data_IF_813495676731
#
_entry.id   IF_813495676731
#
_cell.length_a   1.000
_cell.length_b   1.000
_cell.length_c   1.000
_cell.angle_alpha   90.00
_cell.angle_beta   90.00
_cell.angle_gamma   90.00
#
_symmetry.space_group_name_H-M   'P 1'
#
loop_
_entity.id
_entity.type
_entity.pdbx_description
1 polymer ?
#
# COMPACT_ATOMS: atom_id res chain seq x y z
N UNK A 1 17.15 -20.98 -4.72
CA UNK A 1 16.36 -20.39 -3.35
C UNK A 1 15.89 -22.08 -2.50
N UNK A 2 16.11 -21.73 -0.94
CA UNK A 2 15.91 -22.57 -0.40
C UNK A 2 14.34 -22.80 -0.30
N UNK A 3 14.08 -24.19 -0.54
CA UNK A 3 12.59 -24.46 -0.50
C UNK A 3 12.26 -24.48 0.51
N UNK A 4 10.98 -24.02 1.09
CA UNK A 4 10.69 -23.79 2.73
C UNK A 4 10.11 -25.60 2.63
N UNK A 5 10.45 -25.33 4.36
CA UNK A 5 9.89 -27.41 4.28
C UNK A 5 8.47 -27.44 4.66
N UNK A 6 8.33 -28.56 4.36
CA UNK A 6 7.31 -29.11 4.31
C UNK A 6 6.25 -28.63 4.73
N UNK A 7 6.02 -28.56 5.82
CA UNK A 7 5.15 -28.03 7.25
C UNK A 7 4.60 -26.65 7.31
N UNK A 8 5.32 -26.31 6.79
CA UNK A 8 5.61 -24.42 6.21
C UNK A 8 5.15 -23.91 5.23
N UNK A 9 4.61 -25.10 4.22
CA UNK A 9 4.09 -24.48 2.82
C UNK A 9 2.64 -25.10 3.10
N UNK A 10 2.66 -26.15 3.95
CA UNK A 10 1.00 -26.87 4.76
C UNK A 10 0.73 -25.32 5.51
N UNK A 11 0.71 -24.81 6.61
CA UNK A 11 0.37 -23.89 6.92
C UNK A 11 0.37 -22.82 6.13
N UNK A 12 1.18 -22.44 5.48
CA UNK A 12 1.55 -21.02 4.67
C UNK A 12 -0.34 -21.26 3.53
N UNK A 13 -0.71 -22.45 2.85
CA UNK A 13 -1.37 -23.20 2.13
C UNK A 13 -2.54 -22.62 3.09
N UNK A 14 -3.04 -23.32 3.65
CA UNK A 14 -4.11 -22.85 4.80
C UNK A 14 -4.46 -21.29 5.10
N UNK A 15 -3.40 -20.70 5.35
CA UNK A 15 -3.58 -19.17 5.51
C UNK A 15 -3.99 -18.41 4.14
N UNK A 16 -3.36 -18.67 3.25
CA UNK A 16 -3.76 -18.41 1.93
C UNK A 16 -5.34 -18.63 1.08
N UNK A 17 -5.99 -19.92 1.73
CA UNK A 17 -7.12 -20.34 1.56
C UNK A 17 -7.98 -19.49 2.87
N UNK A 18 -7.59 -19.47 3.15
CA UNK A 18 -8.79 -18.57 4.70
C UNK A 18 -8.57 -17.24 4.54
N UNK A 19 -7.57 -16.53 4.16
CA UNK A 19 -7.27 -14.86 3.60
C UNK A 19 -8.36 -14.96 2.72
N UNK A 20 -7.75 -15.47 1.66
CA UNK A 20 -8.29 -15.96 0.21
C UNK A 20 -9.94 -15.80 0.32
N UNK A 21 -10.59 -16.68 1.16
CA UNK A 21 -11.67 -16.90 1.38
C UNK A 21 -12.60 -15.23 1.81
N UNK A 22 -12.08 -15.18 3.34
CA UNK A 22 -12.32 -14.08 3.33
C UNK A 22 -12.37 -12.71 2.68
N UNK A 23 -11.34 -12.42 1.78
CA UNK A 23 -10.97 -11.45 0.94
C UNK A 23 -12.21 -11.79 -0.11
N UNK A 24 -12.82 -12.46 -0.50
CA UNK A 24 -13.70 -12.78 -1.83
C UNK A 24 -14.77 -12.83 -1.18
N UNK A 25 -15.11 -12.96 0.00
CA UNK A 25 -16.84 -13.21 0.75
C UNK A 25 -17.16 -12.14 1.70
N UNK A 26 -16.08 -11.59 2.85
CA UNK A 26 -16.17 -10.52 3.48
C UNK A 26 -15.55 -9.61 3.06
N UNK A 27 -14.68 -9.23 2.85
CA UNK A 27 -13.91 -7.75 2.71
C UNK A 27 -15.08 -7.24 1.69
N UNK A 28 -15.67 -7.40 0.34
CA UNK A 28 -16.21 -6.65 -0.37
C UNK A 28 -17.80 -6.19 0.34
N UNK A 29 -17.90 -7.11 1.56
CA UNK A 29 -19.17 -6.57 2.28
C UNK A 29 -18.64 -4.91 3.57
N UNK A 30 -17.96 -5.63 3.98
CA UNK A 30 -17.21 -4.79 4.96
C UNK A 30 -16.92 -3.10 3.96
N UNK A 31 -16.66 -3.45 2.79
CA UNK A 31 -15.80 -2.32 1.91
C UNK A 31 -17.22 -1.47 1.68
N UNK A 32 -17.83 -2.25 0.98
CA UNK A 32 -19.21 -1.81 0.73
C UNK A 32 -19.87 -1.04 1.66
N UNK A 33 -19.77 -1.21 3.11
CA UNK A 33 -20.38 -0.86 4.18
C UNK A 33 -19.50 0.50 4.71
N UNK A 34 -18.02 1.01 4.36
CA UNK A 34 -17.25 1.47 4.64
C UNK A 34 -17.26 2.75 3.69
N UNK A 35 -17.60 2.18 2.55
CA UNK A 35 -17.80 3.77 1.14
C UNK A 35 -19.22 4.29 1.65
N UNK A 36 -20.60 3.63 1.74
CA UNK A 36 -21.53 4.06 1.86
C UNK A 36 -21.13 5.24 3.15
N UNK A 37 -20.96 4.84 4.11
CA UNK A 37 -20.33 5.69 5.48
C UNK A 37 -20.21 7.12 5.06
N UNK A 38 -18.55 6.72 4.32
CA UNK A 38 -17.53 7.43 3.96
C UNK A 38 -18.44 8.67 2.72
N UNK A 39 -19.03 7.96 1.93
CA UNK A 39 -19.28 8.42 0.61
C UNK A 39 -20.60 9.83 1.37
N UNK A 40 -21.78 9.12 2.19
CA UNK A 40 -22.64 10.28 3.04
C UNK A 40 -22.17 11.45 3.46
N UNK A 41 -21.12 11.38 4.65
CA UNK A 41 -20.18 12.32 5.13
C UNK A 41 -19.41 13.06 3.91
N UNK A 42 -19.03 12.36 2.99
CA UNK A 42 -18.18 13.45 2.03
C UNK A 42 -19.34 14.48 1.69
N UNK A 43 -20.71 13.89 0.83
CA UNK A 43 -21.66 14.30 0.32
C UNK A 43 -22.25 15.51 1.11
N UNK A 44 -22.27 15.53 2.41
CA UNK A 44 -22.76 16.69 3.10
C UNK A 44 -21.83 17.26 3.27
N UNK A 45 -20.18 17.35 3.68
CA UNK A 45 -19.48 18.18 3.31
C UNK A 45 -18.98 18.81 1.97
N UNK A 46 -19.30 18.28 0.87
CA UNK A 46 -19.27 18.79 -0.36
C UNK A 46 -20.35 20.22 -0.54
N UNK A 47 -21.46 19.61 0.23
CA UNK A 47 -22.93 20.71 0.15
C UNK A 47 -22.56 22.08 1.27
N UNK A 48 -21.74 21.66 2.43
CA UNK A 48 -21.20 23.01 3.13
C UNK A 48 -20.06 23.96 3.00
N UNK A 49 -19.03 22.98 1.78
CA UNK A 49 -17.93 23.75 1.25
C UNK A 49 -17.58 22.99 -0.27
N UNK A 50 -17.62 23.86 -1.21
CA UNK A 50 -17.30 23.48 -2.20
C UNK A 50 -16.02 23.68 -2.92
N UNK A 51 -14.41 23.64 -1.91
CA UNK A 51 -13.75 22.89 -2.11
C UNK A 51 -13.31 21.50 -1.90
N UNK A 52 -14.68 20.65 -1.17
CA UNK A 52 -14.28 19.22 -0.88
C UNK A 52 -15.56 18.69 -1.80
N UNK A 53 -15.80 19.45 -2.91
CA UNK A 53 -16.85 18.74 -4.13
C UNK A 53 -16.35 17.31 -4.53
N UNK A 54 -14.86 17.56 -4.85
CA UNK A 54 -14.21 16.27 -5.83
C UNK A 54 -14.26 15.08 -4.75
N UNK A 55 -14.39 15.18 -3.10
CA UNK A 55 -14.10 14.01 -2.59
C UNK A 55 -15.04 12.44 -2.61
N UNK A 56 -16.47 13.28 -3.01
CA UNK A 56 -17.13 12.10 -3.01
C UNK A 56 -16.89 11.36 -4.47
N UNK A 57 -16.31 11.91 -5.76
CA UNK A 57 -16.37 11.33 -6.86
C UNK A 57 -15.18 10.29 -6.74
N UNK A 58 -13.98 11.06 -5.97
CA UNK A 58 -12.85 10.01 -5.68
C UNK A 58 -12.93 9.23 -5.29
N UNK A 59 -13.47 8.92 -4.05
CA UNK A 59 -14.25 8.14 -3.22
C UNK A 59 -14.52 6.90 -3.74
N UNK A 60 -15.85 7.27 -4.74
CA UNK A 60 -16.77 6.62 -5.46
C UNK A 60 -15.88 6.06 -6.60
N UNK A 61 -14.89 6.24 -6.94
CA UNK A 61 -13.90 5.83 -7.83
C UNK A 61 -13.05 4.61 -6.69
N UNK A 62 -12.41 4.85 -6.12
CA UNK A 62 -11.12 4.46 -5.42
C UNK A 62 -11.79 3.58 -4.84
N UNK A 63 -12.92 3.29 -3.97
CA UNK A 63 -13.18 2.24 -3.20
C UNK A 63 -13.75 1.04 -3.87
N UNK A 64 -14.58 0.94 -4.97
CA UNK A 64 -15.03 0.22 -5.96
C UNK A 64 -13.61 -0.93 -6.60
N UNK A 65 -12.97 0.20 -7.08
CA UNK A 65 -11.57 -0.47 -7.85
C UNK A 65 -10.23 -1.15 -6.45
N UNK A 66 -10.19 -0.69 -5.43
CA UNK A 66 -9.76 -1.51 -4.24
C UNK A 66 -10.58 -2.84 -3.92
N UNK A 67 -12.12 -2.60 -3.88
CA UNK A 67 -12.88 -3.66 -3.57
C UNK A 67 -12.90 -4.89 -4.67
N UNK A 68 -12.28 -4.54 -5.72
CA UNK A 68 -12.57 -5.40 -6.86
C UNK A 68 -10.70 -5.87 -7.21
N UNK A 69 -9.78 -5.35 -6.57
CA UNK A 69 -8.54 -5.88 -6.81
C UNK A 69 -8.29 -6.81 -5.21
N UNK A 70 -9.49 -6.35 -4.35
CA UNK A 70 -8.97 -7.45 -3.12
C UNK A 70 -10.29 -8.46 -3.57
N UNK A 71 -11.00 -8.47 -3.91
CA UNK A 71 -11.61 -9.56 -4.15
C UNK A 71 -10.70 -10.88 -5.41
N UNK A 72 -10.13 -10.01 -6.56
CA UNK A 72 -9.54 -10.65 -7.41
C UNK A 72 -7.94 -11.60 -6.42
N UNK A 73 -7.58 -10.60 -5.73
CA UNK A 73 -6.43 -10.98 -4.84
C UNK A 73 -6.86 -12.00 -4.36
N UNK A 74 -8.10 -12.08 -3.33
CA UNK A 74 -8.80 -13.07 -3.18
C UNK A 74 -8.64 -14.59 -3.06
N UNK A 75 -9.18 -14.60 -4.68
CA UNK A 75 -9.39 -15.40 -5.48
C UNK A 75 -7.88 -16.02 -5.92
N UNK A 76 -7.08 -15.26 -6.81
CA UNK A 76 -5.47 -15.68 -6.76
C UNK A 76 -4.66 -16.20 -5.66
N UNK A 77 -5.02 -16.39 -4.45
CA UNK A 77 -4.28 -16.72 -3.00
C UNK A 77 -4.99 -18.08 -2.85
N UNK A 78 -6.16 -18.23 -3.28
CA UNK A 78 -6.82 -19.76 -3.59
C UNK A 78 -5.82 -20.49 -4.23
N UNK A 79 -5.92 -19.67 -5.57
CA UNK A 79 -5.16 -20.81 -6.09
C UNK A 79 -3.93 -20.96 -6.36
N UNK A 80 -2.85 -20.20 -5.56
CA UNK A 80 -1.35 -19.74 -5.52
C UNK A 80 -1.52 -21.18 -4.21
N UNK A 81 -2.80 -21.54 -3.37
CA UNK A 81 -2.25 -21.84 -2.22
C UNK A 81 -1.65 -23.57 -2.58
N UNK A 82 -2.56 -24.13 -3.82
CA UNK A 82 -2.24 -25.45 -4.09
C UNK A 82 -0.44 -25.68 -4.93
N UNK A 83 0.11 -24.65 -6.03
CA UNK A 83 1.57 -24.64 -6.25
C UNK A 83 2.40 -24.31 -5.08
N UNK A 84 2.01 -23.29 -4.18
CA UNK A 84 2.59 -23.30 -2.84
C UNK A 84 2.95 -24.13 -1.97
N UNK A 85 1.80 -25.45 -1.95
CA UNK A 85 1.79 -26.64 -1.11
C UNK A 85 2.99 -27.30 -1.72
N UNK A 86 3.18 -27.46 -3.13
CA UNK A 86 3.75 -28.44 -4.60
C UNK A 86 4.93 -28.14 -4.26
N UNK A 87 5.11 -26.74 -3.65
CA UNK A 87 7.01 -26.02 -3.40
C UNK A 87 7.19 -25.46 -4.66
N UNK A 88 6.77 -24.77 -5.48
CA UNK A 88 6.95 -23.79 -6.53
C UNK A 88 7.45 -22.93 -6.19
N UNK A 89 8.85 -22.08 -6.61
CA UNK A 89 8.92 -21.18 -5.84
C UNK A 89 9.00 -20.06 -5.80
N UNK A 90 7.81 -19.63 -7.14
CA UNK A 90 7.16 -18.34 -7.66
C UNK A 90 6.37 -18.14 -6.61
N UNK A 91 5.20 -19.00 -5.91
CA UNK A 91 4.60 -19.32 -5.14
C UNK A 91 4.56 -17.85 -4.19
N UNK A 92 5.97 -17.81 -3.52
CA UNK A 92 5.77 -17.29 -2.37
C UNK A 92 5.98 -15.58 -2.32
N UNK A 93 6.66 -15.12 -3.55
CA UNK A 93 6.62 -13.93 -3.79
C UNK A 93 5.03 -13.34 -4.17
N UNK A 94 4.26 -14.26 -5.06
CA UNK A 94 3.44 -14.18 -5.27
C UNK A 94 2.04 -13.99 -4.14
N UNK A 95 2.05 -14.58 -3.13
CA UNK A 95 1.64 -14.70 -2.34
C UNK A 95 1.27 -13.26 -1.28
N UNK A 96 3.02 -13.05 -1.04
CA UNK A 96 3.20 -11.83 -0.53
C UNK A 96 2.65 -10.64 -1.44
N UNK A 97 2.89 -10.48 -2.70
CA UNK A 97 2.16 -9.12 -3.05
C UNK A 97 0.72 -9.47 -3.30
N UNK A 98 -0.12 -10.77 -3.13
CA UNK A 98 -1.49 -10.77 -3.36
C UNK A 98 -1.81 -10.17 -1.83
N UNK A 99 -1.27 -10.65 -0.93
CA UNK A 99 -1.31 -10.31 0.89
C UNK A 99 -0.97 -8.89 1.20
N UNK A 100 -0.18 -8.07 0.25
CA UNK A 100 -0.33 -6.72 0.42
C UNK A 100 -1.69 -6.10 0.13
N UNK A 101 -2.42 -6.66 -0.70
CA UNK A 101 -3.17 -5.55 -1.61
C UNK A 101 -4.92 -5.38 -0.56
N UNK A 102 -5.09 -6.23 0.79
CA UNK A 102 -5.49 -5.89 1.05
C UNK A 102 -5.63 -5.09 2.72
N UNK A 103 -3.79 -5.43 2.61
CA UNK A 103 -3.03 -4.46 3.62
C UNK A 103 -3.09 -2.92 3.16
N UNK A 104 -2.88 -2.65 2.33
CA UNK A 104 -2.62 -1.28 1.92
C UNK A 104 -4.24 -0.86 1.51
N UNK A 105 -4.41 -1.39 0.54
CA UNK A 105 -6.23 -1.36 0.31
C UNK A 105 -7.16 -0.95 1.19
N UNK A 106 -7.11 -1.89 2.33
CA UNK A 106 -8.28 -1.65 3.82
C UNK A 106 -7.50 -0.08 4.21
N UNK A 107 -6.11 -0.03 4.41
CA UNK A 107 -5.88 1.16 5.16
C UNK A 107 -6.07 2.18 4.56
N UNK A 108 -5.87 2.13 3.33
CA UNK A 108 -6.20 3.40 2.09
C UNK A 108 -7.50 3.66 2.30
N UNK A 109 -8.74 2.92 2.75
CA UNK A 109 -10.11 3.33 2.88
C UNK A 109 -10.59 4.02 4.13
N UNK A 110 -9.59 3.31 5.37
CA UNK A 110 -9.62 3.50 6.63
C UNK A 110 -9.50 4.92 6.72
N UNK A 111 -8.82 5.76 6.01
CA UNK A 111 -7.80 6.68 6.84
C UNK A 111 -9.16 7.69 6.38
N UNK A 112 -9.98 7.85 4.83
CA UNK A 112 -11.07 8.86 4.97
C UNK A 112 -12.02 8.47 5.58
N UNK A 113 -12.35 7.27 6.09
CA UNK A 113 -13.74 6.80 6.63
C UNK A 113 -13.44 7.85 8.23
N UNK A 114 -11.75 7.48 8.77
CA UNK A 114 -11.43 7.86 10.41
C UNK A 114 -12.08 9.45 10.00
N UNK A 115 -11.60 9.89 8.93
CA UNK A 115 -11.37 11.66 8.99
C UNK A 115 -12.55 12.33 8.94
N UNK A 116 -13.82 11.29 8.14
CA UNK A 116 -14.81 11.73 7.58
C UNK A 116 -16.08 11.53 8.59
N UNK A 117 -16.19 10.46 8.71
CA UNK A 117 -17.45 9.39 9.73
C UNK A 117 -16.94 9.52 11.41
N UNK A 118 -15.88 9.70 11.74
CA UNK A 118 -15.37 10.13 13.05
C UNK A 118 -15.65 8.88 13.66
N UNK A 119 -16.19 8.49 14.90
CA UNK A 119 -15.69 8.02 16.34
C UNK A 119 -16.08 6.49 15.73
N UNK A 120 -16.50 6.06 14.85
CA UNK A 120 -17.25 4.61 14.89
C UNK A 120 -16.06 3.90 13.93
N UNK A 121 -15.80 2.49 14.55
CA UNK A 121 -14.57 1.37 14.35
C UNK A 121 -14.93 1.53 12.73
N UNK A 122 -14.07 2.02 11.89
CA UNK A 122 -14.10 1.66 10.32
C UNK A 122 -14.21 -0.02 9.95
N UNK A 123 -15.39 -0.51 9.30
CA UNK A 123 -14.99 -1.75 8.83
C UNK A 123 -14.16 -2.22 7.38
N UNK A 124 -13.60 -1.01 7.04
CA UNK A 124 -12.33 -0.91 6.44
C UNK A 124 -10.81 -1.58 6.81
N UNK A 125 -10.72 -1.70 8.25
CA UNK A 125 -9.86 -1.42 8.95
C UNK A 125 -9.66 -3.07 9.20
N UNK A 126 -11.22 -3.57 9.54
CA UNK A 126 -11.05 -5.34 9.67
C UNK A 126 -10.71 -5.95 8.53
N UNK A 127 -10.26 -5.42 7.32
CA UNK A 127 -9.79 -5.73 5.71
C UNK A 127 -8.46 -5.95 6.04
N UNK A 128 -7.96 -4.25 6.63
CA UNK A 128 -6.42 -4.05 7.02
C UNK A 128 -5.99 -5.23 8.18
N UNK A 129 -6.81 -5.35 9.19
CA UNK A 129 -5.66 -6.30 9.77
C UNK A 129 -5.99 -8.22 9.30
N UNK A 130 -7.09 -8.02 8.81
CA UNK A 130 -6.33 -8.94 8.50
C UNK A 130 -5.61 -9.35 7.06
N UNK A 131 -5.19 -8.68 6.27
CA UNK A 131 -4.59 -8.72 5.38
C UNK A 131 -3.10 -8.72 5.56
N UNK A 132 -2.86 -7.64 7.16
CA UNK A 132 -1.41 -7.40 7.42
C UNK A 132 -1.00 -8.88 8.40
N UNK A 133 -2.39 -9.54 9.11
CA UNK A 133 -1.85 -10.79 10.07
C UNK A 133 -1.43 -12.57 9.15
N UNK A 134 -2.28 -11.82 8.24
CA UNK A 134 -2.17 -12.68 6.43
C UNK A 134 -0.47 -12.41 6.06
N UNK A 135 0.30 -11.20 5.49
CA UNK A 135 0.81 -10.93 4.90
C UNK A 135 2.29 -11.77 5.95
N UNK A 136 1.78 -10.48 7.46
CA UNK A 136 2.93 -10.80 8.67
C UNK A 136 3.75 -12.80 8.68
N UNK A 137 2.21 -13.41 8.21
CA UNK A 137 2.19 -14.79 8.47
C UNK A 137 2.84 -15.57 7.65
N UNK A 138 2.91 -15.36 6.48
CA UNK A 138 3.18 -15.80 5.59
C UNK A 138 4.79 -15.37 5.42
N UNK A 139 5.52 -13.82 5.60
CA UNK A 139 6.58 -13.79 5.51
C UNK A 139 7.29 -14.04 6.91
N UNK A 140 6.66 -14.56 7.96
CA UNK A 140 7.70 -15.11 9.34
C UNK A 140 7.37 -16.54 9.31
N UNK A 141 6.54 -16.98 7.98
CA UNK A 141 6.41 -18.54 8.40
C UNK A 141 7.94 -19.13 6.91
N UNK A 142 8.88 -18.29 6.46
CA UNK A 142 9.64 -18.28 5.73
C UNK A 142 11.10 -18.80 6.70
N UNK A 143 11.59 -19.85 6.70
CA UNK A 143 12.41 -20.36 7.06
C UNK A 143 13.92 -20.18 7.75
N UNK A 144 14.12 -18.93 7.02
CA UNK A 144 15.47 -18.02 7.17
C UNK A 144 15.51 -17.49 8.46
N UNK A 145 15.84 -18.37 9.40
CA UNK A 145 15.86 -18.38 11.16
C UNK A 145 17.40 -16.78 11.11
N UNK A 146 17.90 -16.53 10.31
CA UNK A 146 18.71 -15.31 10.83
C UNK A 146 18.19 -13.63 10.41
N UNK A 147 18.38 -13.02 11.13
CA UNK A 147 17.40 -11.43 10.84
C UNK A 147 16.44 -11.36 10.05
N UNK A 148 15.10 -11.85 10.77
CA UNK A 148 13.87 -11.88 10.56
C UNK A 148 13.39 -10.47 10.25
N UNK A 149 13.90 -9.56 11.69
CA UNK A 149 13.87 -8.32 11.55
C UNK A 149 13.91 -7.31 10.55
N UNK A 150 14.87 -7.47 9.69
CA UNK A 150 15.27 -6.84 8.62
C UNK A 150 14.20 -7.14 7.69
N UNK A 151 13.70 -8.07 6.92
CA UNK A 151 12.62 -8.60 5.77
C UNK A 151 11.39 -7.91 6.79
N UNK A 152 10.83 -8.27 7.77
CA UNK A 152 9.76 -7.57 8.44
C UNK A 152 10.03 -5.78 8.50
N UNK A 153 10.67 -5.17 8.88
CA UNK A 153 11.22 -4.33 8.65
C UNK A 153 11.13 -3.13 7.26
N UNK A 154 11.98 -4.17 6.32
CA UNK A 154 11.80 -3.41 5.16
C UNK A 154 9.81 -3.81 4.44
N UNK A 155 9.71 -4.90 4.66
CA UNK A 155 8.38 -4.90 4.01
C UNK A 155 7.65 -3.74 4.16
N UNK A 156 7.39 -4.31 5.73
CA UNK A 156 6.55 -2.89 6.60
C UNK A 156 6.74 -1.07 5.83
N UNK A 157 7.75 -1.07 5.77
CA UNK A 157 8.11 0.24 4.99
C UNK A 157 7.59 0.67 3.61
N UNK A 158 7.67 -0.80 2.68
CA UNK A 158 7.51 -0.43 1.12
C UNK A 158 5.96 -0.51 1.84
N UNK A 159 5.45 -1.37 2.39
CA UNK A 159 3.79 -1.26 2.52
C UNK A 159 3.15 0.04 3.02
N UNK A 160 4.02 1.23 4.40
CA UNK A 160 3.48 2.32 4.75
C UNK A 160 3.83 3.14 3.38
N UNK A 161 4.94 3.14 2.57
CA UNK A 161 5.23 4.34 1.42
C UNK A 161 4.26 3.94 0.23
N UNK A 162 3.76 2.80 0.27
CA UNK A 162 2.80 2.33 -1.05
C UNK A 162 1.57 2.75 -0.22
N UNK A 163 1.18 2.71 0.84
CA UNK A 163 -0.28 3.49 1.23
C UNK A 163 -0.47 4.68 1.05
N UNK A 164 0.63 5.61 1.71
CA UNK A 164 1.31 7.00 1.88
C UNK A 164 1.44 7.27 0.32
N UNK A 165 1.51 6.68 -0.49
CA UNK A 165 1.74 7.09 -2.15
C UNK A 165 0.25 7.42 -2.68
N UNK A 166 -0.09 6.48 -2.27
CA UNK A 166 -2.13 6.04 -2.57
C UNK A 166 -2.70 7.39 -2.28
N UNK A 167 -2.42 7.38 -0.65
CA UNK A 167 -3.36 8.48 0.13
C UNK A 167 -3.08 9.68 -0.40
N UNK A 168 -2.04 10.70 -0.59
CA UNK A 168 -1.19 11.72 -1.49
C UNK A 168 -1.51 11.61 -2.48
N UNK A 169 -0.98 10.77 -3.41
CA UNK A 169 -1.72 10.70 -5.09
C UNK A 169 -3.57 11.27 -5.22
N UNK A 170 -4.13 10.44 -4.51
CA UNK A 170 -5.63 10.85 -4.26
C UNK A 170 -6.24 12.08 -3.73
N UNK A 171 -5.36 12.61 -2.71
CA UNK A 171 -5.38 13.54 -1.93
C UNK A 171 -4.73 15.06 -2.61
N UNK A 172 -3.38 14.87 -3.48
CA UNK A 172 -3.19 15.33 -4.07
C UNK A 172 -4.33 15.97 -5.93
N UNK A 173 -4.14 14.99 -6.16
CA UNK A 173 -5.47 15.13 -7.44
C UNK A 173 -6.76 15.90 -7.05
N UNK A 174 -6.90 15.28 -5.70
CA UNK A 174 -8.44 16.28 -5.39
C UNK A 174 -8.52 17.17 -5.03
N UNK A 175 -7.46 17.74 -4.28
CA UNK A 175 -6.95 19.49 -4.19
C UNK A 175 -7.41 20.16 -5.45
N UNK A 176 -6.36 19.39 -6.06
CA UNK A 176 -6.09 20.05 -7.35
C UNK A 176 -7.47 20.04 -8.90
N UNK A 177 -8.38 18.95 -8.28
CA UNK A 177 -9.39 18.81 -9.11
C UNK A 177 -10.59 20.07 -8.60
N UNK A 178 -10.48 20.15 -7.38
CA UNK A 178 -11.11 21.39 -6.46
C UNK A 178 -11.55 22.72 -7.40
N UNK A 179 -10.05 22.78 -7.62
CA UNK A 179 -9.61 24.27 -8.12
C UNK A 179 -9.86 24.80 -9.76
N UNK A 180 -10.48 24.43 -10.38
CA UNK A 180 -10.88 24.40 -11.81
C UNK A 180 -10.13 25.92 -12.60
N UNK A 181 -10.94 26.63 -11.41
CA UNK A 181 -10.44 28.22 -12.23
C UNK A 181 -8.98 28.61 -11.92
N UNK A 182 -8.25 27.71 -11.29
CA UNK A 182 -6.97 28.10 -10.94
C UNK A 182 -5.93 27.67 -11.92
N UNK A 183 -5.10 28.78 -13.06
CA UNK A 183 -4.32 28.11 -13.81
C UNK A 183 -3.15 27.48 -13.50
N UNK A 184 -2.96 26.16 -13.79
CA UNK A 184 -1.93 25.34 -13.46
C UNK A 184 -0.39 25.58 -12.76
N UNK A 185 0.06 26.81 -13.41
CA UNK A 185 1.49 27.48 -13.21
C UNK A 185 1.80 28.91 -12.23
N UNK A 186 0.30 28.72 -11.90
CA UNK A 186 0.00 30.11 -11.10
C UNK A 186 -0.30 30.06 -9.60
N UNK A 187 1.00 30.39 -9.32
CA UNK A 187 1.57 30.14 -7.72
C UNK A 187 2.28 28.60 -6.75
N UNK A 188 3.04 29.00 -5.85
CA UNK A 188 3.79 27.82 -5.41
C UNK A 188 3.77 26.82 -4.81
N UNK A 189 2.35 26.81 -4.22
CA UNK A 189 1.17 26.20 -3.80
C UNK A 189 0.82 24.57 -4.46
N UNK A 190 0.15 25.46 -6.14
CA UNK A 190 -0.88 24.84 -6.84
C UNK A 190 0.60 23.31 -7.82
N UNK A 191 1.87 24.58 -8.01
CA UNK A 191 2.63 24.00 -8.29
C UNK A 191 3.10 22.61 -7.95
N UNK A 192 3.35 22.76 -6.65
CA UNK A 192 4.24 21.55 -5.66
C UNK A 192 2.75 20.59 -5.50
N UNK A 193 1.49 20.75 -5.28
CA UNK A 193 0.36 20.05 -5.45
C UNK A 193 0.23 19.18 -6.62
N UNK A 194 0.66 19.79 -8.07
CA UNK A 194 0.52 19.44 -9.44
C UNK A 194 1.48 18.02 -9.39
N UNK A 195 2.74 18.38 -9.06
CA UNK A 195 3.65 17.69 -8.96
C UNK A 195 3.83 16.49 -8.07
N UNK A 196 3.54 16.64 -6.65
CA UNK A 196 3.57 16.21 -5.55
C UNK A 196 2.43 14.64 -5.37
N UNK A 197 1.01 15.04 -6.27
CA UNK A 197 0.16 14.13 -6.50
C UNK A 197 0.49 13.36 -7.17
N UNK A 198 0.58 13.17 -8.78
CA UNK A 198 0.83 12.50 -9.02
C UNK A 198 2.46 12.06 -8.80
N UNK A 199 3.33 12.42 -9.00
CA UNK A 199 4.68 11.52 -8.15
C UNK A 199 4.29 10.49 -6.99
N UNK A 200 3.55 10.90 -5.97
CA UNK A 200 3.07 9.99 -5.75
C UNK A 200 2.46 8.89 -5.47
N UNK A 201 1.44 9.13 -6.24
CA UNK A 201 0.91 7.95 -7.18
C UNK A 201 1.61 6.89 -7.98
N UNK A 202 3.06 7.52 -8.54
CA UNK A 202 3.67 6.55 -9.34
C UNK A 202 4.72 5.80 -8.31
N UNK A 203 5.29 6.39 -7.32
CA UNK A 203 5.51 5.80 -6.40
C UNK A 203 5.29 4.81 -5.18
N UNK A 204 3.95 4.90 -5.31
CA UNK A 204 2.90 3.94 -5.03
C UNK A 204 3.07 2.86 -6.18
N UNK A 205 3.22 2.49 -7.17
CA UNK A 205 3.47 1.47 -8.06
C UNK A 205 4.47 1.07 -8.17
N UNK A 206 5.69 1.82 -7.54
CA UNK A 206 7.17 1.40 -8.14
C UNK A 206 7.35 0.78 -6.64
N UNK A 207 6.64 1.17 -5.56
CA UNK A 207 7.07 0.46 -3.92
C UNK A 207 6.08 -0.85 -4.03
N UNK A 208 4.85 -1.08 -4.73
CA UNK A 208 4.43 -1.80 -4.77
C UNK A 208 4.44 -3.12 -5.14
N UNK A 209 5.12 -2.63 -6.56
CA UNK A 209 6.27 -3.64 -6.91
C UNK A 209 7.36 -4.23 -6.83
N UNK A 210 7.83 -3.70 -5.76
CA UNK A 210 9.20 -3.72 -5.21
C UNK A 210 8.78 -4.93 -4.51
N UNK A 211 7.66 -5.00 -3.59
CA UNK A 211 7.43 -6.26 -2.85
C UNK A 211 7.73 -7.49 -3.20
N UNK A 212 6.95 -8.08 -3.98
CA UNK A 212 7.08 -9.40 -5.00
C UNK A 212 8.80 -9.51 -5.81
N UNK A 213 9.21 -8.24 -5.98
CA UNK A 213 10.48 -8.37 -6.71
C UNK A 213 11.55 -8.76 -5.74
N UNK A 214 11.45 -7.85 -4.68
CA UNK A 214 12.39 -7.82 -3.40
C UNK A 214 12.38 -9.32 -2.54
N UNK A 215 10.89 -10.00 -2.48
CA UNK A 215 10.71 -11.33 -1.82
C UNK A 215 11.37 -12.35 -2.83
N UNK A 216 11.62 -12.26 -4.31
CA UNK A 216 12.13 -13.15 -5.18
C UNK A 216 13.34 -12.68 -5.03
N UNK A 217 14.37 -11.52 -4.59
CA UNK A 217 15.37 -11.19 -4.48
C UNK A 217 15.80 -10.67 -5.66
N UNK A 218 15.29 -9.94 -6.33
CA UNK A 218 15.40 -9.07 -7.87
C UNK A 218 16.43 -7.63 -7.44
N UNK A 219 17.31 -8.14 -8.47
CA UNK A 219 17.80 -6.59 -8.34
C UNK A 219 16.75 -5.20 -8.64
N UNK A 220 16.01 -5.66 -9.40
CA UNK A 220 15.08 -4.60 -9.64
C UNK A 220 14.46 -3.58 -9.06
N UNK A 221 13.58 -5.16 -7.57
CA UNK A 221 12.97 -4.73 -6.57
C UNK A 221 13.57 -3.91 -5.91
N UNK A 222 15.15 -4.00 -5.83
CA UNK A 222 15.69 -3.23 -5.01
C UNK A 222 15.80 -1.31 -5.43
N UNK A 223 15.93 -1.18 -6.55
CA UNK A 223 16.12 -0.20 -7.35
C UNK A 223 14.55 0.94 -7.53
N UNK A 224 13.64 -0.09 -8.04
CA UNK A 224 11.81 0.12 -7.79
C UNK A 224 11.81 0.75 -6.36
N UNK A 225 12.34 -0.04 -5.18
CA UNK A 225 11.88 0.18 -3.97
C UNK A 225 12.58 1.70 -3.84
N UNK A 226 13.87 1.71 -4.07
CA UNK A 226 14.65 3.12 -3.92
C UNK A 226 14.35 4.36 -4.82
N UNK A 227 14.04 4.09 -6.18
CA UNK A 227 13.37 5.12 -7.27
C UNK A 227 12.09 5.57 -6.19
N UNK A 228 11.06 4.26 -6.22
CA UNK A 228 9.87 4.86 -5.34
C UNK A 228 9.91 6.03 -4.46
N UNK A 229 11.01 5.44 -3.28
CA UNK A 229 10.98 6.03 -2.01
C UNK A 229 12.45 7.58 -1.82
N UNK A 230 12.78 7.37 -2.53
CA UNK A 230 13.48 8.66 -3.34
C UNK A 230 12.30 9.63 -3.92
N UNK A 231 11.53 9.65 -5.02
CA UNK A 231 10.44 10.13 -5.43
C UNK A 231 9.44 10.36 -4.25
N UNK A 232 8.96 9.65 -3.84
CA UNK A 232 8.14 10.76 -2.71
C UNK A 232 8.29 11.66 -1.80
N UNK A 233 9.85 11.08 -0.89
CA UNK A 233 10.32 11.93 -0.12
C UNK A 233 10.46 13.34 -1.33
N UNK A 234 11.37 13.17 -2.38
CA UNK A 234 11.98 14.40 -3.17
C UNK A 234 10.50 15.73 -3.57
N UNK A 235 8.71 14.91 -3.84
CA UNK A 235 8.00 15.87 -3.78
C UNK A 235 7.04 16.35 -2.82
N UNK A 236 7.43 15.09 -1.49
CA UNK A 236 6.59 15.65 -0.43
C UNK A 236 7.76 16.51 0.74
N UNK A 237 8.54 16.53 0.49
CA UNK A 237 9.05 17.50 1.27
C UNK A 237 8.81 19.29 0.96
N UNK A 238 9.02 19.45 -0.70
CA UNK A 238 9.39 20.94 -0.85
C UNK A 238 7.18 21.48 -0.90
N UNK A 239 6.15 20.17 -1.00
CA UNK A 239 5.46 20.56 -0.50
C UNK A 239 4.67 20.87 0.47
N UNK A 240 5.08 19.89 1.78
CA UNK A 240 5.31 20.55 3.22
C UNK A 240 5.51 21.54 3.11
N UNK A 241 6.73 22.07 2.85
CA UNK A 241 7.03 23.30 3.29
C UNK A 241 6.89 24.62 2.84
N UNK A 242 5.62 24.67 1.65
CA UNK A 242 4.67 25.80 1.14
C UNK A 242 3.08 25.22 1.63
N UNK A 243 2.92 24.21 1.65
CA UNK A 243 1.22 23.88 2.15
C UNK A 243 1.42 23.80 3.34
N UNK A 244 2.41 23.63 4.59
CA UNK A 244 2.32 23.16 6.11
C UNK A 244 1.22 21.98 6.52
N UNK A 245 0.98 21.54 5.24
CA UNK A 245 0.10 20.39 5.51
C UNK A 245 0.69 18.79 6.09
N UNK A 246 1.17 18.73 7.68
CA UNK A 246 1.95 17.51 7.80
C UNK A 246 1.80 16.25 7.78
N UNK A 247 0.50 15.81 6.83
CA UNK A 247 0.34 14.35 6.22
C UNK A 247 1.73 14.19 4.75
N UNK A 248 2.03 15.73 4.05
CA UNK A 248 2.88 16.00 3.36
C UNK A 248 4.47 15.18 4.00
N UNK A 249 4.65 15.59 5.00
CA UNK A 249 5.69 15.46 6.50
C UNK A 249 5.85 14.18 6.54
N UNK A 250 5.03 13.34 6.83
CA UNK A 250 4.37 12.17 7.00
C UNK A 250 5.37 10.99 5.38
N UNK A 251 4.31 11.64 4.86
CA UNK A 251 4.99 11.29 3.21
C UNK A 251 6.59 11.21 2.80
N UNK A 252 6.99 12.13 3.10
CA UNK A 252 8.62 12.32 2.95
C UNK A 252 9.33 11.66 4.14
N UNK A 253 9.16 11.83 4.94
CA UNK A 253 9.83 11.07 6.36
C UNK A 253 9.68 9.42 5.86
N UNK A 254 8.49 9.02 5.65
CA UNK A 254 8.42 7.40 5.01
C UNK A 254 9.23 7.32 3.71
N UNK A 255 9.60 8.07 2.71
CA UNK A 255 9.85 7.78 1.92
C UNK A 255 11.81 7.90 2.34
N UNK A 256 12.00 8.46 3.08
CA UNK A 256 13.57 9.35 3.32
C UNK A 256 13.85 7.47 4.34
N UNK A 257 13.01 7.66 5.21
CA UNK A 257 13.39 6.39 6.05
C UNK A 257 13.77 5.15 4.94
N UNK A 258 12.39 4.74 4.31
CA UNK A 258 12.78 3.87 3.31
C UNK A 258 14.11 3.45 2.69
N UNK A 259 14.39 4.91 1.77
CA UNK A 259 15.37 4.86 1.13
C UNK A 259 16.55 4.44 2.00
N UNK A 260 16.79 5.46 2.84
CA UNK A 260 18.06 5.13 4.23
C UNK A 260 17.89 3.98 4.35
N UNK A 261 17.03 2.76 4.83
CA UNK A 261 17.35 1.67 5.16
C UNK A 261 17.78 0.41 4.24
N UNK A 262 17.03 1.18 2.74
CA UNK A 262 17.70 0.28 1.75
C UNK A 262 18.78 0.37 0.71
N UNK A 263 19.57 1.75 0.95
CA UNK A 263 20.75 2.42 1.50
C UNK A 263 22.01 1.12 2.26
N UNK A 264 21.14 0.59 3.12
CA UNK A 264 22.05 0.24 4.45
C UNK A 264 22.82 -0.99 4.07
N UNK A 265 24.23 -1.35 3.53
CA UNK A 265 24.74 -2.22 2.99
C UNK A 265 24.48 -3.80 3.56
N UNK A 266 24.45 -4.00 4.87
CA UNK A 266 23.75 -4.77 5.34
C UNK A 266 22.58 -5.67 4.78
N UNK A 267 21.46 -4.51 5.00
CA UNK A 267 20.28 -4.56 3.85
C UNK A 267 20.21 -5.06 2.69
N UNK A 268 21.02 -4.49 2.14
CA UNK A 268 20.87 -4.93 0.48
C UNK A 268 21.69 -6.03 0.62
N UNK A 269 22.64 -6.49 0.73
CA UNK A 269 23.68 -7.71 0.90
C UNK A 269 22.04 -8.88 1.10
N UNK A 270 21.60 -8.59 2.87
CA UNK A 270 20.66 -9.79 2.74
C UNK A 270 18.98 -9.79 1.75
N UNK A 271 18.42 -9.12 1.31
CA UNK A 271 17.82 -8.95 -0.23
C UNK A 271 18.30 -9.35 -1.57
N UNK A 272 19.11 -8.96 -1.67
CA UNK A 272 19.71 -9.62 -3.04
C UNK A 272 20.60 -11.01 -2.76
N UNK A 273 20.71 -11.28 -1.66
CA UNK A 273 21.99 -12.20 -1.54
C UNK A 273 23.28 -12.41 -1.67
N UNK A 274 24.56 -12.97 -0.54
CA UNK A 274 25.43 -12.81 -0.98
C UNK A 274 26.46 -12.68 -2.51
N UNK A 275 25.34 -13.23 -3.34
CA UNK A 275 26.55 -13.31 -4.73
C UNK A 275 26.20 -12.07 -5.57
N UNK A 276 26.31 -10.79 -5.47
CA UNK A 276 26.18 -9.67 -5.96
C UNK A 276 27.34 -8.44 -5.65
N UNK A 277 28.65 -9.13 -5.79
CA UNK A 277 30.11 -8.22 -6.26
C UNK A 277 29.58 -8.67 -8.04
#
# INVERSE_FOLDING_TARGET
>A
MKTLPQRNRTTTAILLIAAGLFMAVAAPLLLQSALDATLHALVEEAAANPQHASGPNLVAISFPLWRALIFVVGAASIAIAYPLSRGADWTWPAALACLAVPAIGGMAMTLPYVARVGDTFPPSMIVTLVGLMAYFGVLLLRTDRGKKGIDVLVFTLLGVVTTLGFVLGLGGLGQFMARPERPLLLGAKIAALSLSGPVSGISMALTYAAIPLLAARRRAGWWLGLIGSTSIFAANLPTFVISRASYYLMGAAAGLLLAATLLVPAVKSRLLGSHTT
#
